data_IF_383113857230
#
_entry.id   IF_383113857230
#
_cell.length_a   1.000
_cell.length_b   1.000
_cell.length_c   1.000
_cell.angle_alpha   90.00
_cell.angle_beta   90.00
_cell.angle_gamma   90.00
#
_symmetry.space_group_name_H-M   'P 1'
#
loop_
_entity.id
_entity.type
_entity.pdbx_description
1 polymer ?
#
# COMPACT_ATOMS: atom_id res chain seq x y z
N UNK A 1 53.38 -30.34 39.34
CA UNK A 1 53.45 -30.00 37.94
C UNK A 1 52.68 -29.02 37.76
N UNK A 2 52.56 -27.96 37.84
CA UNK A 2 51.50 -26.84 37.36
C UNK A 2 51.39 -25.90 36.56
N UNK A 3 50.70 -25.93 35.24
CA UNK A 3 50.72 -25.29 34.16
C UNK A 3 49.99 -23.96 34.63
N UNK A 4 50.60 -22.69 34.38
CA UNK A 4 50.81 -21.32 34.69
C UNK A 4 49.77 -20.87 33.33
N UNK A 5 48.51 -20.64 33.40
CA UNK A 5 48.52 -20.49 32.50
C UNK A 5 48.58 -18.40 31.73
N UNK A 6 48.81 -18.27 30.39
CA UNK A 6 49.33 -17.43 30.58
C UNK A 6 48.12 -16.49 29.35
N UNK A 7 47.43 -15.41 29.79
CA UNK A 7 46.08 -15.29 28.38
C UNK A 7 46.15 -14.30 27.58
N UNK A 8 45.97 -14.37 26.44
CA UNK A 8 46.59 -13.64 25.18
C UNK A 8 46.52 -12.19 25.15
N UNK A 9 47.17 -11.67 24.65
CA UNK A 9 47.38 -10.12 25.21
C UNK A 9 46.74 -9.72 23.59
N UNK A 10 46.08 -8.11 23.63
CA UNK A 10 44.98 -7.72 22.80
C UNK A 10 46.02 -7.14 21.63
N UNK A 11 45.38 -7.58 20.41
CA UNK A 11 46.43 -6.56 19.13
C UNK A 11 45.92 -5.29 19.02
N UNK A 12 46.78 -4.29 18.67
CA UNK A 12 46.70 -2.98 18.21
C UNK A 12 46.05 -3.04 16.60
N UNK A 13 44.82 -2.48 16.88
CA UNK A 13 43.65 -1.88 16.09
C UNK A 13 44.92 -0.59 15.21
N UNK A 14 45.05 -0.90 13.39
CA UNK A 14 45.49 0.28 12.99
C UNK A 14 43.92 0.50 12.17
N UNK A 15 44.06 2.44 12.14
CA UNK A 15 43.16 3.09 11.60
C UNK A 15 43.32 2.81 10.41
N UNK A 16 42.16 2.73 9.10
CA UNK A 16 42.19 2.44 7.85
C UNK A 16 41.90 4.37 7.64
N UNK A 17 42.45 4.82 6.48
CA UNK A 17 42.50 5.98 5.98
C UNK A 17 41.00 6.82 5.17
N UNK A 18 40.71 7.35 5.73
CA UNK A 18 39.11 8.31 5.43
C UNK A 18 39.14 8.50 4.31
N UNK A 19 38.79 8.07 2.61
CA UNK A 19 38.75 8.56 1.42
C UNK A 19 37.42 10.16 1.31
N UNK A 20 38.09 11.01 0.89
CA UNK A 20 37.13 11.92 0.88
C UNK A 20 36.69 12.01 -0.66
N UNK A 21 35.79 12.21 -1.26
CA UNK A 21 35.36 11.92 -2.80
C UNK A 21 33.80 11.61 -2.76
N UNK A 22 33.15 12.85 -2.43
CA UNK A 22 31.55 12.47 -3.52
C UNK A 22 30.92 14.01 -3.34
N UNK A 23 30.98 15.26 -4.27
CA UNK A 23 30.03 16.03 -4.08
C UNK A 23 29.10 15.48 -4.61
N UNK A 24 27.79 16.03 -4.42
CA UNK A 24 26.31 15.73 -4.72
C UNK A 24 26.16 16.49 -6.09
N UNK A 25 25.67 15.94 -7.04
CA UNK A 25 25.28 17.35 -8.32
C UNK A 25 23.91 18.00 -7.78
N UNK A 26 23.71 19.18 -8.35
CA UNK A 26 22.80 20.31 -8.27
C UNK A 26 21.34 19.70 -9.00
N UNK A 27 20.56 20.13 -7.68
CA UNK A 27 19.02 20.18 -7.94
C UNK A 27 18.81 20.87 -9.25
N UNK A 28 17.92 20.13 -10.18
CA UNK A 28 16.97 21.19 -11.05
C UNK A 28 15.88 20.65 -10.80
N UNK A 29 15.51 22.22 -10.94
CA UNK A 29 13.70 22.65 -10.64
C UNK A 29 13.24 21.98 -11.25
N UNK A 30 11.75 21.77 -11.56
CA UNK A 30 10.85 21.76 -12.46
C UNK A 30 10.46 22.78 -13.22
N UNK A 31 10.58 22.83 -14.66
CA UNK A 31 9.21 23.88 -15.00
C UNK A 31 7.69 23.41 -14.87
N UNK A 32 7.12 24.69 -14.64
CA UNK A 32 5.71 24.16 -14.68
C UNK A 32 4.99 24.71 -16.42
N UNK A 33 4.32 23.56 -16.50
CA UNK A 33 3.87 22.99 -17.71
C UNK A 33 2.15 24.68 -18.32
N UNK A 34 1.62 24.79 -19.09
CA UNK A 34 0.85 25.89 -19.12
C UNK A 34 -0.25 25.05 -20.23
N UNK A 35 -1.91 24.75 -19.22
CA UNK A 35 -2.73 24.48 -20.08
C UNK A 35 -2.92 25.43 -21.21
N UNK A 36 -3.95 24.71 -21.91
CA UNK A 36 -4.99 25.43 -22.99
C UNK A 36 -6.37 24.51 -22.69
N UNK A 37 -7.65 24.96 -22.45
CA UNK A 37 -8.26 25.88 -23.40
C UNK A 37 -9.64 24.87 -23.96
N UNK A 38 -10.76 25.86 -23.06
CA UNK A 38 -12.31 25.62 -23.45
C UNK A 38 -12.06 25.75 -25.03
N UNK A 39 -13.30 25.03 -25.18
CA UNK A 39 -13.63 25.30 -26.48
C UNK A 39 -15.21 25.18 -26.49
N UNK A 40 -15.85 26.45 -26.96
CA UNK A 40 -17.47 26.70 -26.84
C UNK A 40 -18.01 25.90 -28.27
N UNK A 41 -19.25 25.31 -28.48
CA UNK A 41 -20.12 25.09 -29.05
C UNK A 41 -20.11 25.29 -30.93
N UNK A 42 -20.87 24.73 -31.76
CA UNK A 42 -22.22 25.47 -32.05
C UNK A 42 -23.67 24.62 -32.20
N UNK A 43 -24.51 25.49 -31.62
CA UNK A 43 -25.76 24.70 -32.03
C UNK A 43 -26.35 24.26 -33.40
N UNK A 44 -27.03 23.17 -33.57
CA UNK A 44 -28.01 23.43 -34.91
C UNK A 44 -29.48 22.79 -34.88
N UNK A 45 -29.93 23.90 -34.91
CA UNK A 45 -31.45 23.70 -35.79
C UNK A 45 -31.48 23.83 -36.74
N UNK A 46 -32.78 23.95 -37.62
CA UNK A 46 -33.76 22.31 -37.47
C UNK A 46 -33.87 22.36 -39.27
N UNK A 47 -34.15 21.60 -39.75
CA UNK A 47 -35.13 20.88 -41.05
C UNK A 47 -36.47 20.71 -40.96
N UNK A 48 -37.41 20.79 -42.14
CA UNK A 48 -38.38 20.13 -41.64
C UNK A 48 -38.66 19.38 -42.84
N UNK A 49 -39.25 18.12 -42.63
CA UNK A 49 -40.44 17.79 -43.84
C UNK A 49 -41.65 17.25 -43.52
N UNK A 50 -42.47 17.43 -44.67
CA UNK A 50 -44.17 17.66 -44.39
C UNK A 50 -44.83 16.62 -45.11
N UNK A 51 -45.62 15.73 -43.91
CA UNK A 51 -46.72 14.85 -44.78
C UNK A 51 -47.65 15.37 -43.47
N UNK A 52 -48.40 15.83 -43.22
CA UNK A 52 -50.13 15.60 -43.96
C UNK A 52 -50.82 14.03 -43.39
N UNK A 53 -51.39 14.66 -42.28
CA UNK A 53 -52.94 14.71 -42.37
C UNK A 53 -53.43 13.41 -42.80
N UNK A 54 -54.83 12.80 -41.75
CA UNK A 54 -55.67 12.77 -41.61
C UNK A 54 -56.73 12.22 -40.10
N UNK A 55 -58.00 12.77 -40.13
CA UNK A 55 -58.55 12.84 -38.57
C UNK A 55 -59.54 11.70 -38.19
N UNK A 56 -59.28 11.37 -37.15
CA UNK A 56 -60.54 11.25 -36.16
C UNK A 56 -61.41 9.75 -35.99
N UNK A 57 -62.22 9.47 -35.14
CA UNK A 57 -61.99 10.38 -33.84
C UNK A 57 -62.33 9.08 -32.85
N UNK A 58 -62.52 9.43 -31.48
CA UNK A 58 -63.59 8.44 -29.72
C UNK A 58 -62.38 8.08 -29.02
N UNK A 59 -62.84 9.10 -28.37
CA UNK A 59 -62.51 8.83 -26.74
C UNK A 59 -62.73 7.11 -26.63
N UNK A 60 -61.65 6.78 -25.43
CA UNK A 60 -62.33 6.18 -24.06
C UNK A 60 -61.08 6.44 -23.20
N UNK A 61 -61.78 6.83 -22.06
CA UNK A 61 -60.51 6.21 -20.68
C UNK A 61 -59.73 7.31 -20.41
N UNK A 62 -59.52 8.47 -20.03
CA UNK A 62 -58.23 8.89 -18.89
C UNK A 62 -59.06 8.56 -17.67
N UNK A 63 -58.38 6.86 -16.79
CA UNK A 63 -58.77 6.59 -15.71
C UNK A 63 -57.61 6.18 -15.28
N UNK A 64 -56.91 6.66 -14.28
CA UNK A 64 -55.79 6.97 -12.86
C UNK A 64 -55.09 5.90 -13.12
N UNK A 65 -54.17 6.05 -14.09
CA UNK A 65 -52.67 5.44 -13.54
C UNK A 65 -52.08 5.94 -12.62
N UNK A 66 -52.17 5.97 -11.61
CA UNK A 66 -51.48 6.93 -10.67
C UNK A 66 -51.76 5.99 -9.11
N UNK A 67 -51.34 5.32 -8.84
CA UNK A 67 -50.48 4.63 -7.28
C UNK A 67 -49.36 3.42 -8.09
N UNK A 68 -48.16 3.92 -8.18
CA UNK A 68 -47.20 3.41 -8.29
C UNK A 68 -46.00 4.14 -8.20
N UNK A 69 -45.65 5.38 -7.39
CA UNK A 69 -44.60 6.36 -7.28
C UNK A 69 -44.20 6.31 -5.85
N UNK A 70 -44.79 5.83 -4.81
CA UNK A 70 -44.17 6.31 -3.24
C UNK A 70 -43.94 4.73 -2.82
N UNK A 71 -43.48 3.29 -3.80
CA UNK A 71 -42.58 2.21 -3.50
C UNK A 71 -41.02 2.55 -3.52
N UNK A 72 -40.51 3.67 -4.05
CA UNK A 72 -39.13 3.64 -4.35
C UNK A 72 -38.44 4.31 -3.07
N UNK A 73 -38.80 5.11 -2.78
CA UNK A 73 -38.44 6.25 -1.53
C UNK A 73 -37.83 5.49 0.13
N UNK A 74 -38.13 4.04 0.17
CA UNK A 74 -37.95 3.40 1.29
C UNK A 74 -36.74 2.22 1.27
N UNK A 75 -36.07 2.69 0.26
CA UNK A 75 -34.62 2.23 0.30
C UNK A 75 -33.96 3.39 -0.18
N UNK A 76 -33.41 4.00 0.88
CA UNK A 76 -32.42 5.02 0.34
C UNK A 76 -31.01 4.03 1.10
N UNK A 77 -30.37 3.79 -0.23
CA UNK A 77 -29.48 3.19 0.11
C UNK A 77 -28.46 4.56 1.01
N UNK A 78 -28.08 3.59 2.20
CA UNK A 78 -27.12 4.74 2.86
C UNK A 78 -25.66 4.81 1.83
N UNK A 79 -25.95 5.88 0.94
CA UNK A 79 -24.38 6.28 0.27
C UNK A 79 -23.88 7.26 1.36
N UNK A 80 -23.19 6.31 2.13
CA UNK A 80 -21.99 6.72 2.40
C UNK A 80 -21.08 6.45 1.43
N UNK A 81 -21.20 7.28 0.88
CA UNK A 81 -19.62 6.95 -0.10
C UNK A 81 -18.85 8.03 0.51
N UNK A 82 -17.21 7.35 0.85
CA UNK A 82 -16.18 8.32 0.48
C UNK A 82 -15.59 8.73 2.04
N UNK A 83 -15.17 7.67 2.84
CA UNK A 83 -13.55 7.07 2.99
C UNK A 83 -13.57 5.62 3.70
N UNK A 84 -13.81 4.91 2.86
CA UNK A 84 -13.00 3.68 2.92
C UNK A 84 -11.36 3.73 2.90
N UNK A 85 -10.98 4.85 3.55
CA UNK A 85 -9.53 4.20 3.80
C UNK A 85 -9.94 2.99 4.34
N UNK A 86 -9.52 1.84 4.22
CA UNK A 86 -9.31 1.17 4.16
C UNK A 86 -7.77 1.27 4.37
N UNK A 87 -7.28 1.66 5.14
CA UNK A 87 -5.77 1.67 5.78
C UNK A 87 -6.14 0.53 6.72
N UNK A 88 -5.14 -0.34 5.27
CA UNK A 88 -5.33 -1.92 5.77
C UNK A 88 -4.76 -2.32 6.92
N UNK A 89 -5.65 -2.51 7.96
CA UNK A 89 -5.33 -2.65 9.14
C UNK A 89 -3.88 -3.30 9.82
N UNK A 90 -3.03 -2.84 10.49
CA UNK A 90 -1.70 -4.00 10.88
C UNK A 90 -2.27 -4.35 12.30
N UNK A 91 -3.15 -5.27 12.42
CA UNK A 91 -3.41 -6.06 13.59
C UNK A 91 -2.88 -7.27 13.95
N UNK A 92 -2.23 -6.99 15.04
CA UNK A 92 -1.47 -8.65 15.29
C UNK A 92 -2.49 -9.66 15.24
N UNK A 93 -3.02 -10.62 14.46
CA UNK A 93 -3.65 -11.70 14.04
C UNK A 93 -3.30 -12.84 15.04
N UNK A 94 -2.19 -13.28 14.80
CA UNK A 94 -1.21 -14.03 15.72
C UNK A 94 0.19 -13.73 15.78
N UNK A 95 0.14 -13.60 17.40
CA UNK A 95 1.64 -13.93 18.33
C UNK A 95 2.37 -14.88 18.01
N UNK A 96 3.54 -14.81 17.31
CA UNK A 96 4.27 -16.43 17.38
C UNK A 96 5.49 -16.08 17.97
N UNK A 97 6.49 -15.11 18.16
CA UNK A 97 7.61 -15.29 18.87
C UNK A 97 7.53 -13.88 19.90
N UNK A 98 7.27 -13.78 21.09
CA UNK A 98 6.91 -12.67 21.87
C UNK A 98 8.25 -11.52 21.94
N UNK A 99 9.26 -12.34 22.21
CA UNK A 99 10.62 -11.52 22.14
C UNK A 99 11.48 -11.53 21.26
N UNK A 100 11.10 -11.58 19.88
CA UNK A 100 11.07 -11.40 18.74
C UNK A 100 11.80 -10.30 18.35
N UNK A 101 13.23 -9.48 17.86
CA UNK A 101 13.41 -8.23 17.65
C UNK A 101 14.64 -8.61 16.86
N UNK A 102 14.29 -7.49 15.70
CA UNK A 102 15.72 -7.07 14.92
C UNK A 102 16.50 -6.10 14.88
N UNK A 103 17.73 -6.51 14.63
CA UNK A 103 19.14 -5.98 14.37
C UNK A 103 19.21 -4.67 13.46
N UNK A 104 20.01 -3.74 13.37
CA UNK A 104 20.90 -3.19 12.10
C UNK A 104 20.87 -3.86 10.98
N UNK A 105 22.24 -5.00 11.57
CA UNK A 105 22.62 -5.85 10.53
C UNK A 105 21.86 -6.36 10.32
N UNK A 106 20.61 -7.17 10.92
CA UNK A 106 19.77 -8.08 9.50
C UNK A 106 18.70 -7.49 9.12
N UNK A 107 18.48 -5.84 9.31
CA UNK A 107 17.80 -5.28 8.19
C UNK A 107 19.24 -4.93 7.20
N UNK A 108 20.05 -4.33 7.41
CA UNK A 108 20.73 -4.50 5.90
C UNK A 108 20.77 -6.13 5.18
N UNK A 109 20.54 -7.16 5.51
CA UNK A 109 20.92 -8.23 4.95
C UNK A 109 19.36 -8.27 4.34
N UNK A 110 18.28 -7.70 4.76
CA UNK A 110 17.09 -7.48 3.70
C UNK A 110 17.11 -6.83 3.04
N UNK A 111 18.12 -5.24 3.13
CA UNK A 111 17.79 -4.22 2.62
C UNK A 111 19.03 -5.07 0.66
N UNK A 112 20.00 -6.17 1.30
CA UNK A 112 20.44 -6.88 0.33
C UNK A 112 19.84 -8.01 -0.44
N UNK A 113 18.27 -8.08 0.32
CA UNK A 113 17.47 -9.37 -0.38
C UNK A 113 16.97 -9.40 -1.68
N UNK A 114 17.38 -9.48 -2.93
CA UNK A 114 16.22 -9.19 -4.06
C UNK A 114 14.90 -9.79 -3.35
N UNK A 115 13.77 -8.83 -4.17
CA UNK A 115 12.44 -9.22 -4.51
C UNK A 115 12.10 -10.70 -5.25
N UNK A 116 11.22 -11.05 -4.60
CA UNK A 116 10.87 -12.58 -5.06
C UNK A 116 11.77 -13.52 -4.27
N UNK A 117 13.09 -13.32 -3.48
CA UNK A 117 13.49 -14.07 -2.86
C UNK A 117 12.82 -15.39 -1.90
N UNK A 118 12.68 -16.84 -1.77
CA UNK A 118 12.11 -17.79 -1.44
C UNK A 118 11.98 -16.83 0.42
N UNK A 119 10.53 -16.99 0.62
CA UNK A 119 9.94 -16.52 2.75
C UNK A 119 11.40 -17.02 3.02
N UNK A 120 11.82 -18.63 2.95
CA UNK A 120 12.58 -19.39 4.09
C UNK A 120 14.08 -18.38 3.77
N UNK A 121 14.68 -17.84 3.08
CA UNK A 121 15.65 -17.34 3.01
C UNK A 121 15.90 -15.91 3.81
N UNK A 122 14.39 -15.15 3.85
CA UNK A 122 14.43 -13.80 4.42
C UNK A 122 14.45 -14.37 6.18
N UNK A 123 13.23 -15.58 6.22
CA UNK A 123 13.32 -15.91 8.06
C UNK A 123 14.81 -16.97 8.51
N UNK A 124 15.69 -17.04 7.61
CA UNK A 124 16.85 -17.41 7.95
C UNK A 124 18.18 -16.25 8.58
N UNK A 125 17.62 -15.20 8.15
CA UNK A 125 18.65 -14.65 9.02
C UNK A 125 17.54 -13.50 10.15
N UNK A 126 16.02 -13.09 10.14
CA UNK A 126 15.04 -12.74 10.57
C UNK A 126 14.20 -13.65 11.81
N UNK A 127 14.39 -14.75 11.12
CA UNK A 127 13.92 -15.40 12.24
C UNK A 127 12.61 -15.22 12.33
N UNK A 128 11.67 -16.01 13.68
CA UNK A 128 10.13 -16.26 13.38
C UNK A 128 9.65 -14.64 13.91
N UNK A 129 8.25 -14.15 13.15
CA UNK A 129 8.13 -12.89 13.78
C UNK A 129 7.54 -12.58 15.31
N UNK A 130 7.83 -11.42 15.74
CA UNK A 130 6.75 -11.53 16.78
C UNK A 130 5.11 -11.39 16.38
N UNK A 131 4.82 -11.34 15.26
CA UNK A 131 3.36 -11.42 14.99
C UNK A 131 2.80 -11.51 13.51
N UNK A 132 2.39 -12.52 13.41
CA UNK A 132 1.75 -12.57 11.71
C UNK A 132 0.34 -11.40 12.02
N UNK A 133 0.40 -10.36 10.92
CA UNK A 133 -0.51 -9.16 11.04
C UNK A 133 -1.72 -9.84 10.29
N UNK A 134 -2.64 -9.12 10.34
CA UNK A 134 -3.63 -9.23 9.20
C UNK A 134 -2.92 -8.53 7.66
N UNK A 135 -3.74 -9.99 7.00
CA UNK A 135 -3.35 -9.80 5.37
C UNK A 135 -3.66 -8.27 4.22
N UNK A 136 -2.68 -7.80 3.81
CA UNK A 136 -2.91 -6.57 3.19
C UNK A 136 -2.55 -6.67 1.43
N UNK A 137 -1.87 -5.66 1.28
CA UNK A 137 -1.42 -5.03 -0.20
C UNK A 137 -0.28 -4.79 0.00
N UNK A 138 1.06 -5.13 -1.13
CA UNK A 138 2.02 -4.70 -1.94
C UNK A 138 2.13 -3.59 -2.28
N UNK A 139 3.12 -2.38 -2.56
CA UNK A 139 2.66 -1.05 -2.92
C UNK A 139 2.33 -1.30 -4.64
N UNK A 140 2.29 -2.41 -5.39
CA UNK A 140 1.73 -2.62 -6.21
C UNK A 140 0.36 -2.82 -6.29
N UNK A 141 -0.33 -2.83 -5.15
CA UNK A 141 -1.77 -3.50 -4.73
C UNK A 141 -2.45 -4.70 -4.85
N UNK A 142 -1.16 -5.48 -5.16
CA UNK A 142 -1.45 -7.11 -5.06
C UNK A 142 -1.26 -7.68 -3.66
N UNK A 143 -2.23 -8.60 -3.02
CA UNK A 143 -2.17 -9.40 -1.59
C UNK A 143 -1.34 -9.78 -1.45
N UNK A 144 -0.95 -9.56 -0.16
CA UNK A 144 0.28 -9.77 0.73
C UNK A 144 0.14 -10.23 2.18
N UNK A 145 0.72 -11.19 2.50
CA UNK A 145 0.67 -12.09 3.93
C UNK A 145 1.69 -10.78 4.43
N UNK A 146 1.51 -10.56 5.82
CA UNK A 146 2.55 -9.35 6.37
C UNK A 146 2.77 -10.35 7.86
N UNK A 147 4.06 -9.98 8.19
CA UNK A 147 4.85 -10.49 9.14
C UNK A 147 5.39 -9.12 10.19
N UNK A 148 4.77 -8.91 11.76
CA UNK A 148 5.65 -8.22 11.87
C UNK A 148 7.50 -8.46 12.96
N UNK A 149 8.16 -7.64 12.59
CA UNK A 149 8.83 -7.54 14.03
C UNK A 149 9.58 -6.18 14.36
N UNK A 150 9.48 -6.15 15.37
CA UNK A 150 10.14 -4.89 16.53
C UNK A 150 11.14 -4.43 16.23
N UNK A 151 12.03 -3.30 16.36
CA UNK A 151 13.44 -2.44 16.04
C UNK A 151 13.73 -3.10 17.54
N UNK A 152 15.45 -3.48 17.60
CA UNK A 152 15.85 -3.46 18.91
C UNK A 152 16.33 -2.47 19.05
N UNK A 153 16.30 -1.54 18.31
CA UNK A 153 16.76 -0.17 18.90
C UNK A 153 16.05 0.89 18.76
N UNK A 154 14.86 0.61 18.51
CA UNK A 154 13.65 1.48 18.37
C UNK A 154 12.46 0.61 18.54
N UNK A 155 12.14 0.44 19.82
CA UNK A 155 11.22 -0.45 19.84
C UNK A 155 9.35 0.07 19.72
N UNK A 156 9.39 1.01 19.42
CA UNK A 156 7.64 1.90 18.87
C UNK A 156 7.48 1.64 17.71
N UNK A 157 8.53 1.19 16.62
CA UNK A 157 8.75 1.05 15.29
C UNK A 157 9.01 -0.51 14.65
N UNK A 158 8.02 -0.88 14.23
CA UNK A 158 7.66 -2.15 13.16
C UNK A 158 8.86 -2.47 12.01
N UNK A 159 9.50 -3.02 11.71
CA UNK A 159 9.63 -3.67 10.42
C UNK A 159 8.80 -4.92 9.65
N UNK A 160 8.05 -4.02 8.72
CA UNK A 160 6.43 -4.97 8.62
C UNK A 160 7.25 -5.95 7.16
N UNK A 161 7.77 -7.13 6.83
CA UNK A 161 7.80 -7.82 5.73
C UNK A 161 6.49 -8.40 5.06
N UNK A 162 6.46 -8.00 3.63
CA UNK A 162 5.42 -7.95 3.09
C UNK A 162 5.66 -9.46 1.88
N UNK A 163 5.19 -10.43 2.19
CA UNK A 163 4.88 -11.92 1.61
C UNK A 163 3.87 -12.15 0.27
N UNK A 164 4.22 -12.19 -1.16
CA UNK A 164 3.13 -13.05 -2.16
C UNK A 164 3.26 -14.33 -1.72
N UNK A 165 2.27 -15.34 -1.43
CA UNK A 165 2.92 -16.53 -1.10
C UNK A 165 3.72 -17.10 -0.26
N UNK A 166 4.85 -17.53 -0.89
CA UNK A 166 6.43 -18.11 -0.24
C UNK A 166 7.57 -17.49 -1.19
N UNK A 167 7.05 -15.79 -1.61
CA UNK A 167 7.80 -14.93 -2.01
C UNK A 167 8.03 -13.81 -1.32
N UNK A 168 9.01 -13.09 -1.52
CA UNK A 168 9.56 -12.17 -0.37
C UNK A 168 8.90 -10.94 -1.65
N UNK A 169 7.95 -9.66 -0.78
CA UNK A 169 7.62 -8.81 -1.79
C UNK A 169 7.99 -7.99 -1.59
N UNK A 170 8.75 -7.46 -0.03
CA UNK A 170 9.03 -6.01 -0.62
C UNK A 170 9.26 -5.76 1.59
N UNK A 171 9.39 -4.82 2.16
CA UNK A 171 9.02 -4.75 3.35
C UNK A 171 8.57 -2.89 3.87
N UNK A 172 7.64 -2.59 4.84
CA UNK A 172 7.36 -1.53 5.49
C UNK A 172 8.05 -0.66 6.91
N UNK A 173 8.37 0.35 7.25
CA UNK A 173 8.55 0.64 8.59
C UNK A 173 7.13 0.88 9.15
N UNK A 174 6.57 0.99 10.37
CA UNK A 174 5.15 1.15 11.11
C UNK A 174 5.40 1.55 12.52
N UNK A 175 5.13 3.12 12.63
CA UNK A 175 5.15 3.21 14.27
C UNK A 175 3.77 2.03 15.05
N UNK A 176 3.90 1.78 15.98
CA UNK A 176 3.01 1.37 16.46
C UNK A 176 1.97 2.28 17.28
#
# INVERSE_FOLDING_TARGET
MSAHYQPPQPQPVHPQPVNPQAMPPRSVRPQPSPHPAHYHRPAQRPGPSPYADRPQPRQVIVAGGSMLALAALLISPNLNNEKVKEAEAFTCIRQEQPKAVVSRDQIKKLLETELQAPKATVQEFLQVPYCVLSPGKTEAGLPADREAYPLAFDPQTWLVVLYEGDRYAGYDFRFR
#
